data_IF_965840812473
#
_entry.id   IF_965840812473
#
_cell.length_a   1.000
_cell.length_b   1.000
_cell.length_c   1.000
_cell.angle_alpha   90.00
_cell.angle_beta   90.00
_cell.angle_gamma   90.00
#
_symmetry.space_group_name_H-M   'P 1'
#
loop_
_entity.id
_entity.type
_entity.pdbx_description
1 polymer ?
#
# COMPACT_ATOMS: atom_id res chain seq x y z
N UNK A 1 -8.96 1.48 -3.14
CA UNK A 1 -8.37 2.48 -2.38
C UNK A 1 -8.86 2.78 -1.70
N UNK A 2 -8.62 3.15 -0.51
CA UNK A 2 -9.27 4.25 0.53
C UNK A 2 -8.66 5.47 -0.17
N UNK A 3 -9.51 6.54 0.95
CA UNK A 3 -9.44 7.76 0.44
C UNK A 3 -8.08 8.81 0.65
N UNK A 4 -6.72 9.24 -0.44
CA UNK A 4 -6.15 10.36 0.30
C UNK A 4 -6.59 11.27 0.89
N UNK A 5 -5.31 11.42 1.89
CA UNK A 5 -5.26 12.78 2.36
C UNK A 5 -3.89 13.89 1.79
N UNK A 6 -4.00 14.70 2.73
CA UNK A 6 -3.07 15.54 2.10
C UNK A 6 -1.58 15.32 2.89
N UNK A 7 -1.53 14.19 3.83
CA UNK A 7 -0.06 13.66 4.35
C UNK A 7 -0.47 12.43 3.97
N UNK A 8 -1.29 11.53 3.64
CA UNK A 8 -1.58 10.03 4.16
C UNK A 8 -2.84 9.47 2.76
N UNK A 9 -2.93 8.56 3.19
CA UNK A 9 -4.49 7.31 2.76
C UNK A 9 -4.35 6.22 3.51
N UNK A 10 -5.28 5.34 3.57
CA UNK A 10 -5.56 4.36 3.90
C UNK A 10 -5.54 3.13 2.54
N UNK A 11 -4.69 2.07 2.56
CA UNK A 11 -4.99 1.66 1.41
C UNK A 11 -5.60 0.10 2.07
N UNK A 12 -6.67 -0.31 1.18
CA UNK A 12 -7.80 -1.19 1.09
C UNK A 12 -7.70 -2.17 0.37
N UNK A 13 -7.14 -3.47 1.02
CA UNK A 13 -7.68 -4.34 -0.16
C UNK A 13 -8.45 -6.04 0.48
N UNK A 14 -8.97 -6.94 -0.20
CA UNK A 14 -9.43 -8.20 -0.13
C UNK A 14 -8.07 -9.00 -0.24
N UNK A 15 -7.73 -9.41 0.52
CA UNK A 15 -6.37 -10.46 0.78
C UNK A 15 -6.57 -11.75 1.31
N UNK A 16 -7.79 -12.46 0.79
CA UNK A 16 -8.58 -13.58 1.68
C UNK A 16 -7.64 -15.25 1.55
N UNK A 17 -6.53 -14.58 1.35
CA UNK A 17 -5.55 -15.74 1.51
C UNK A 17 -4.11 -15.41 1.87
N UNK A 18 -4.02 -14.08 1.93
CA UNK A 18 -2.98 -13.28 3.12
C UNK A 18 -3.03 -13.43 4.35
N UNK A 19 -2.06 -13.80 5.38
CA UNK A 19 -1.99 -13.75 6.90
C UNK A 19 -1.03 -12.57 7.40
N UNK A 20 -0.39 -12.40 6.59
CA UNK A 20 0.77 -11.31 6.73
C UNK A 20 1.51 -11.26 5.24
N UNK A 21 1.23 -9.85 5.24
CA UNK A 21 2.16 -8.45 3.81
C UNK A 21 2.67 -7.20 4.18
N UNK A 22 3.59 -6.91 3.19
CA UNK A 22 3.89 -5.77 3.20
C UNK A 22 3.52 -4.74 1.98
N UNK A 23 3.38 -4.11 2.19
CA UNK A 23 2.52 -2.81 1.67
C UNK A 23 4.39 -2.15 1.14
N UNK A 24 4.53 -2.07 0.06
CA UNK A 24 5.63 -1.17 -0.85
C UNK A 24 5.20 -0.03 -1.48
N UNK A 25 5.43 1.20 -0.88
CA UNK A 25 5.55 1.87 -1.57
C UNK A 25 6.47 3.58 -2.22
N UNK A 26 6.16 4.36 -3.09
CA UNK A 26 7.01 5.43 -3.49
C UNK A 26 6.92 5.82 -4.24
N UNK A 27 7.13 7.45 -4.63
CA UNK A 27 7.09 8.16 -6.01
C UNK A 27 7.28 7.93 -7.10
N UNK A 28 7.76 6.93 -7.48
CA UNK A 28 8.28 6.08 -8.48
C UNK A 28 8.23 4.67 -8.79
N UNK A 29 7.21 4.26 -10.29
CA UNK A 29 6.67 2.92 -9.94
C UNK A 29 7.96 1.92 -10.85
N UNK A 30 9.49 2.47 -10.22
CA UNK A 30 10.51 1.77 -10.43
C UNK A 30 10.89 1.36 -9.10
N UNK A 31 10.59 1.88 -7.94
CA UNK A 31 11.48 2.83 -7.01
C UNK A 31 10.49 2.82 -5.76
N UNK A 32 9.71 1.52 -5.27
CA UNK A 32 9.15 1.68 -3.89
C UNK A 32 9.42 1.08 -2.91
N UNK A 33 10.85 1.65 -2.04
CA UNK A 33 11.28 1.44 -1.23
C UNK A 33 10.90 1.95 0.28
N UNK A 34 10.09 2.61 0.59
CA UNK A 34 9.46 2.44 1.60
C UNK A 34 7.95 1.28 1.75
N UNK A 35 8.06 0.94 2.63
CA UNK A 35 7.31 -0.13 3.45
C UNK A 35 6.21 -0.25 4.93
N UNK A 36 5.42 -0.47 4.51
CA UNK A 36 4.29 -0.80 5.64
C UNK A 36 3.72 -2.29 5.97
N UNK A 37 4.08 -2.53 7.34
CA UNK A 37 3.42 -3.72 7.83
C UNK A 37 2.04 -4.02 7.67
N UNK A 38 1.28 -4.98 6.93
CA UNK A 38 0.24 -5.59 6.66
C UNK A 38 -0.47 -6.37 7.85
N UNK A 39 -1.53 -6.54 8.17
CA UNK A 39 -1.92 -8.12 9.08
C UNK A 39 -3.37 -7.40 8.62
N UNK A 40 -3.93 -8.39 7.71
CA UNK A 40 -4.93 -8.91 7.42
C UNK A 40 -5.97 -9.51 8.39
N UNK A 41 -7.15 -8.57 8.42
CA UNK A 41 -8.04 -9.52 9.35
C UNK A 41 -9.21 -10.28 8.42
N UNK A 42 -9.53 -11.70 9.38
CA UNK A 42 -10.87 -12.03 8.10
C UNK A 42 -10.66 -11.96 6.73
N UNK A 43 -9.08 -11.70 6.13
CA UNK A 43 -9.35 -11.61 4.43
C UNK A 43 -9.26 -9.86 4.02
N UNK A 44 -9.58 -9.12 5.03
CA UNK A 44 -9.55 -7.30 4.45
C UNK A 44 -8.44 -6.99 5.09
N UNK A 45 -7.57 -6.40 4.25
CA UNK A 45 -6.39 -5.68 4.57
C UNK A 45 -6.88 -4.01 4.91
N UNK A 46 -6.08 -3.33 5.72
CA UNK A 46 -5.91 -2.08 5.89
C UNK A 46 -4.41 -1.57 6.40
N UNK A 47 -4.06 -0.68 5.95
CA UNK A 47 -2.89 -0.05 6.08
C UNK A 47 -2.84 1.59 6.00
N UNK A 48 -2.11 1.74 7.06
CA UNK A 48 -2.32 3.57 6.74
C UNK A 48 -0.98 4.29 6.67
N UNK A 49 -0.96 4.84 5.43
CA UNK A 49 0.08 5.27 5.21
C UNK A 49 0.07 6.99 5.65
N UNK A 50 1.35 7.54 6.25
CA UNK A 50 1.46 8.94 7.03
C UNK A 50 2.72 9.38 6.40
N UNK A 51 2.50 10.49 6.71
CA UNK A 51 4.64 11.23 6.56
C UNK A 51 4.30 11.62 4.65
N UNK A 52 3.54 11.41 4.13
CA UNK A 52 3.60 11.31 2.11
C UNK A 52 3.28 13.10 2.60
N UNK A 53 4.09 13.59 0.85
CA UNK A 53 4.02 14.54 0.56
C UNK A 53 3.20 15.04 -0.07
N UNK A 54 2.29 16.26 -0.04
CA UNK A 54 1.41 16.74 -0.41
C UNK A 54 0.98 16.20 -2.17
N UNK A 55 -0.20 16.73 -2.58
CA UNK A 55 -0.07 17.21 -4.07
C UNK A 55 1.13 15.91 -5.05
N UNK A 56 1.35 14.77 -4.78
CA UNK A 56 2.73 13.98 -4.61
C UNK A 56 1.57 12.58 -5.16
N UNK A 57 1.72 12.24 -6.39
CA UNK A 57 1.73 10.83 -6.37
C UNK A 57 2.43 9.73 -6.44
N UNK A 58 2.23 8.51 -5.54
CA UNK A 58 2.67 7.87 -4.97
C UNK A 58 2.06 6.59 -5.70
N UNK A 59 2.97 4.71 -5.71
CA UNK A 59 2.71 3.57 -6.45
C UNK A 59 2.78 3.26 -5.15
N UNK A 60 2.16 1.96 -5.24
CA UNK A 60 2.01 1.04 -4.40
C UNK A 60 1.67 -0.74 -4.85
N UNK A 61 2.61 -1.61 -4.35
CA UNK A 61 2.11 -3.08 -4.34
C UNK A 61 2.19 -3.57 -2.82
N UNK A 62 1.35 -4.87 -3.11
CA UNK A 62 0.98 -5.96 -1.77
C UNK A 62 1.78 -6.66 -1.89
N UNK A 63 2.75 -7.11 -1.36
CA UNK A 63 3.71 -8.53 -1.43
C UNK A 63 3.28 -9.29 0.03
N UNK A 64 2.76 -10.80 -0.41
CA UNK A 64 3.04 -11.86 1.01
C UNK A 64 4.31 -11.79 1.41
N UNK A 65 4.03 -12.19 2.48
CA UNK A 65 4.95 -12.07 3.74
C UNK A 65 5.49 -13.37 4.29
N UNK A 66 4.75 -14.34 3.78
CA UNK A 66 4.42 -15.77 3.97
C UNK A 66 5.08 -16.49 2.52
N UNK A 67 4.73 -16.29 1.73
CA UNK A 67 5.07 -16.51 0.23
C UNK A 67 5.40 -15.34 -0.62
N UNK A 68 6.99 -15.40 -0.28
CA UNK A 68 7.48 -13.87 -0.99
C UNK A 68 7.74 -13.98 -2.34
N UNK A 69 7.88 -15.42 -2.93
CA UNK A 69 7.87 -15.97 -4.24
C UNK A 69 6.86 -16.07 -5.32
N UNK A 70 5.63 -16.21 -4.75
CA UNK A 70 4.29 -16.28 -5.15
C UNK A 70 3.53 -15.68 -5.56
N UNK A 71 3.62 -14.28 -4.99
CA UNK A 71 2.59 -12.99 -5.45
C UNK A 71 3.07 -12.00 -4.53
N UNK A 72 3.30 -11.02 -5.32
CA UNK A 72 2.85 -9.25 -5.41
C UNK A 72 1.84 -9.01 -6.21
N UNK A 73 0.81 -8.10 -5.56
CA UNK A 73 -0.16 -7.53 -7.07
C UNK A 73 0.16 -6.91 -8.18
N UNK A 74 -0.46 -6.21 -8.50
CA UNK A 74 -0.27 -5.39 -9.54
C UNK A 74 0.20 -4.02 -9.01
N UNK A 75 1.07 -3.41 -9.78
CA UNK A 75 1.02 -1.94 -8.96
C UNK A 75 0.07 -0.95 -9.41
N UNK A 76 -0.14 -0.16 -8.37
CA UNK A 76 -1.08 0.56 -8.06
C UNK A 76 -1.08 1.96 -7.80
N UNK A 77 -1.41 3.05 -7.73
CA UNK A 77 -1.75 4.56 -7.84
C UNK A 77 -2.35 5.13 -6.95
N UNK A 78 -2.11 6.45 -5.97
CA UNK A 78 -2.82 7.58 -5.75
C UNK A 78 -1.89 8.50 -5.72
N UNK A 79 -2.71 9.73 -5.57
CA UNK A 79 -2.73 11.23 -5.10
C UNK A 79 -3.24 11.70 -4.49
N UNK A 80 -1.76 12.05 -3.27
CA UNK A 80 -1.98 12.67 -2.30
C UNK A 80 -3.78 14.22 -2.19
N UNK A 81 -3.89 14.75 -1.31
CA UNK A 81 -4.38 15.90 -1.81
C UNK A 81 -3.52 17.14 -1.74
N UNK A 82 -3.67 18.68 -2.22
CA UNK A 82 -2.97 19.48 -2.40
C UNK A 82 -3.42 20.13 -0.92
N UNK A 83 -4.78 19.95 0.04
CA UNK A 83 -4.79 20.75 1.04
C UNK A 83 -6.31 20.00 1.68
#
# INVERSE_FOLDING_TARGET
PGTPTVDGTTITAKTALLTACDVYYGTKITAMFNTEEGTPVAGDLSVELTGLTKSTKYYFYIKDKADPKSGRTGIYSFETTAV
#
